data_IF_847281769279
#
_entry.id   IF_847281769279
#
_cell.length_a   1.000
_cell.length_b   1.000
_cell.length_c   1.000
_cell.angle_alpha   90.00
_cell.angle_beta   90.00
_cell.angle_gamma   90.00
#
_symmetry.space_group_name_H-M   'P 1'
#
loop_
_entity.id
_entity.type
_entity.pdbx_description
1 polymer ?
#
# COMPACT_ATOMS: atom_id res chain seq x y z
N UNK A 1 6.83 15.86 10.75
CA UNK A 1 5.22 14.46 11.12
C UNK A 1 4.65 14.68 9.72
N UNK A 2 3.90 13.33 9.21
CA UNK A 2 3.05 13.31 7.87
C UNK A 2 2.29 13.86 8.67
N UNK A 3 0.73 13.67 8.42
CA UNK A 3 -1.14 13.58 8.44
C UNK A 3 -1.29 13.36 7.31
N UNK A 4 -2.38 12.64 7.81
CA UNK A 4 -3.59 11.98 7.36
C UNK A 4 -4.96 11.76 7.61
N UNK A 5 -5.93 11.82 6.91
CA UNK A 5 -7.24 11.91 7.31
C UNK A 5 -7.67 10.62 8.04
N UNK A 6 -7.13 9.53 7.17
CA UNK A 6 -7.46 8.23 7.14
C UNK A 6 -6.68 7.16 7.76
N UNK A 7 -5.66 7.81 8.26
CA UNK A 7 -4.23 6.65 9.23
C UNK A 7 -4.17 7.63 10.00
N UNK A 8 -3.95 6.82 10.81
CA UNK A 8 -3.38 7.36 12.30
C UNK A 8 -1.76 6.85 12.61
N UNK A 9 -1.19 7.91 13.48
CA UNK A 9 0.58 7.87 13.66
C UNK A 9 0.71 6.13 14.16
N UNK A 10 -0.09 5.20 14.95
CA UNK A 10 0.03 4.02 15.29
C UNK A 10 -0.40 3.03 14.06
N UNK A 11 -0.83 3.40 12.95
CA UNK A 11 -0.92 2.43 11.55
C UNK A 11 0.47 2.83 10.87
N UNK A 12 0.79 3.50 10.85
CA UNK A 12 2.30 4.19 9.71
C UNK A 12 3.74 3.73 10.20
N UNK A 13 3.59 3.85 11.89
CA UNK A 13 5.01 3.33 12.80
C UNK A 13 5.32 1.35 12.24
N UNK A 14 6.31 1.55 12.48
CA UNK A 14 6.84 0.00 12.45
C UNK A 14 6.13 -0.64 13.52
N UNK A 15 5.93 -1.68 13.38
CA UNK A 15 4.98 -2.83 13.93
C UNK A 15 6.11 -3.53 15.42
N UNK A 16 7.18 -3.38 15.30
CA UNK A 16 8.43 -4.25 15.95
C UNK A 16 8.13 -3.04 17.48
N UNK A 17 7.56 -1.80 17.52
CA UNK A 17 7.41 -1.31 18.67
C UNK A 17 8.85 0.01 19.21
N UNK A 18 9.64 -0.06 18.11
CA UNK A 18 10.63 1.03 18.18
C UNK A 18 10.20 2.67 17.69
N UNK A 19 8.48 2.39 17.55
CA UNK A 19 8.48 4.21 17.55
C UNK A 19 9.07 4.70 16.15
N UNK A 20 9.64 3.85 15.20
CA UNK A 20 10.07 4.76 14.13
C UNK A 20 9.15 4.89 13.38
N UNK A 21 9.28 6.42 12.47
CA UNK A 21 8.01 5.99 11.10
C UNK A 21 7.89 7.66 10.69
N UNK A 22 7.81 7.85 11.56
CA UNK A 22 7.77 9.87 12.09
C UNK A 22 7.85 10.82 10.50
N UNK A 23 9.55 10.01 10.55
CA UNK A 23 10.30 11.03 9.62
C UNK A 23 10.73 10.60 8.56
N UNK A 24 10.49 9.28 8.19
CA UNK A 24 10.31 8.24 7.09
C UNK A 24 9.07 8.09 5.99
N UNK A 25 8.16 8.15 6.86
CA UNK A 25 6.98 7.46 5.97
C UNK A 25 5.99 9.45 4.97
N UNK A 26 6.46 8.47 3.83
CA UNK A 26 5.89 9.28 2.77
C UNK A 26 4.60 9.78 2.46
N UNK A 27 4.78 11.53 2.95
CA UNK A 27 3.35 12.19 2.92
C UNK A 27 2.79 11.83 1.61
N UNK A 28 2.93 11.91 0.49
CA UNK A 28 2.57 11.58 -0.72
C UNK A 28 1.73 10.19 -1.07
N UNK A 29 2.09 9.25 -0.18
CA UNK A 29 1.62 7.68 0.20
C UNK A 29 0.42 8.00 0.78
N UNK A 30 0.30 8.85 1.72
CA UNK A 30 -0.92 8.48 2.73
C UNK A 30 -1.92 9.40 1.97
N UNK A 31 -1.41 10.46 1.14
CA UNK A 31 -2.91 11.38 0.57
C UNK A 31 -3.28 10.45 -0.44
N UNK A 32 -2.53 9.61 -0.84
CA UNK A 32 -3.15 8.86 -2.09
C UNK A 32 -3.93 7.71 -1.78
N UNK A 33 -3.52 6.97 -0.10
CA UNK A 33 -4.38 6.47 0.85
C UNK A 33 -5.64 7.07 0.81
N UNK A 34 -5.67 8.00 1.42
CA UNK A 34 -7.04 9.16 1.81
C UNK A 34 -7.70 8.98 0.78
N UNK A 35 -7.27 9.32 -0.49
CA UNK A 35 -8.03 9.58 -1.27
C UNK A 35 -8.55 7.78 -2.13
N UNK A 36 -7.80 6.98 -2.39
CA UNK A 36 -7.92 5.75 -2.40
C UNK A 36 -9.50 5.42 -1.27
N UNK A 37 -9.13 5.67 -0.25
CA UNK A 37 -10.20 5.48 1.14
C UNK A 37 -11.39 5.80 0.82
N UNK A 38 -11.43 7.27 -0.10
CA UNK A 38 -12.62 7.76 -0.29
C UNK A 38 -13.42 6.87 -1.22
N UNK A 39 -12.69 7.29 -2.40
CA UNK A 39 -13.26 6.22 -3.57
C UNK A 39 -13.93 4.94 -3.22
N UNK A 40 -13.56 4.73 -2.25
CA UNK A 40 -13.67 2.67 -1.84
C UNK A 40 -14.75 2.94 -0.93
N UNK A 41 -15.44 3.73 -0.51
CA UNK A 41 -16.47 4.46 0.43
C UNK A 41 -16.25 3.34 1.82
N UNK A 42 -15.84 2.52 2.15
CA UNK A 42 -15.86 1.31 3.39
C UNK A 42 -14.44 1.40 3.88
N UNK A 43 -13.92 1.41 5.17
CA UNK A 43 -13.08 1.50 5.86
C UNK A 43 -11.77 0.34 5.55
N UNK A 44 -10.67 0.46 5.05
CA UNK A 44 -9.44 -0.16 4.89
C UNK A 44 -8.44 -0.42 6.57
N UNK A 45 -8.12 -1.32 6.01
CA UNK A 45 -6.68 -2.17 7.28
C UNK A 45 -5.70 -1.85 6.72
N UNK A 46 -5.06 -1.27 7.68
CA UNK A 46 -3.53 -1.68 6.77
C UNK A 46 -3.04 -2.49 7.81
N UNK A 47 -2.31 -3.25 6.94
CA UNK A 47 -1.62 -3.99 7.23
C UNK A 47 0.06 -3.61 7.64
N UNK A 48 0.43 -3.21 6.90
CA UNK A 48 1.86 -2.55 7.07
C UNK A 48 2.07 -1.48 6.24
N UNK A 49 2.73 -0.41 6.77
CA UNK A 49 3.69 0.60 6.50
C UNK A 49 4.85 0.66 6.19
N UNK A 50 5.88 1.60 7.41
CA UNK A 50 7.15 1.45 7.97
C UNK A 50 7.52 -0.14 8.20
N UNK A 51 8.67 -0.24 8.02
CA UNK A 51 9.61 -1.19 8.68
C UNK A 51 10.74 -0.67 9.00
N UNK A 52 11.25 -0.46 10.19
CA UNK A 52 12.47 -0.36 10.24
C UNK A 52 13.56 -1.16 10.07
N UNK A 53 15.10 -1.29 9.39
CA UNK A 53 15.71 -2.18 8.92
C UNK A 53 15.82 -3.37 9.72
N UNK A 54 15.76 -3.74 11.11
CA UNK A 54 16.03 -4.67 12.46
C UNK A 54 14.79 -5.32 11.36
N UNK A 55 13.76 -4.84 11.89
CA UNK A 55 11.93 -5.72 11.88
C UNK A 55 11.96 -6.41 10.83
N UNK A 56 12.49 -5.65 9.14
CA UNK A 56 12.51 -6.20 8.11
C UNK A 56 13.37 -7.22 8.22
N UNK A 57 14.58 -7.34 8.42
CA UNK A 57 15.58 -8.41 8.74
C UNK A 57 15.19 -9.73 9.07
N UNK A 58 13.99 -9.69 10.36
CA UNK A 58 12.83 -10.45 10.67
C UNK A 58 12.05 -11.35 9.93
N UNK A 59 11.74 -10.76 9.24
CA UNK A 59 10.60 -10.87 8.19
C UNK A 59 10.96 -12.40 7.31
N UNK A 60 10.50 -13.51 7.42
CA UNK A 60 10.81 -14.59 6.94
C UNK A 60 10.71 -14.03 4.93
N UNK A 61 11.62 -14.10 3.85
CA UNK A 61 11.30 -13.44 2.66
C UNK A 61 11.14 -11.42 2.20
N UNK A 62 11.84 -11.57 3.23
CA UNK A 62 11.70 -9.69 3.08
C UNK A 62 12.68 -9.61 2.66
N UNK A 63 13.06 -8.45 1.41
CA UNK A 63 13.81 -7.89 0.99
C UNK A 63 14.77 -6.68 1.54
N UNK A 64 16.09 -6.75 1.82
CA UNK A 64 16.96 -5.73 2.70
C UNK A 64 16.15 -4.55 1.99
N UNK A 65 15.94 -3.88 1.15
CA UNK A 65 15.99 -2.93 0.02
C UNK A 65 14.38 -2.36 0.02
N UNK A 66 13.52 -3.36 1.14
CA UNK A 66 12.02 -2.87 0.77
C UNK A 66 11.49 -1.37 1.07
N UNK A 67 10.71 -1.36 -0.02
CA UNK A 67 10.01 0.08 -0.40
C UNK A 67 9.37 0.21 1.23
N UNK A 68 9.21 -0.60 2.20
CA UNK A 68 8.68 -0.30 3.15
C UNK A 68 9.53 0.15 4.26
N UNK A 69 10.80 -0.26 3.81
CA UNK A 69 12.04 0.01 4.98
C UNK A 69 12.36 1.85 4.04
N UNK A 70 11.93 2.43 3.49
CA UNK A 70 12.44 3.74 2.67
C UNK A 70 10.95 4.49 3.19
N UNK A 71 9.70 3.95 3.63
CA UNK A 71 8.45 4.48 3.99
C UNK A 71 7.91 4.79 2.99
N UNK A 72 7.96 4.26 1.87
CA UNK A 72 7.63 4.50 0.52
C UNK A 72 6.27 3.29 0.39
N UNK A 73 6.30 2.84 0.88
CA UNK A 73 4.82 1.09 0.32
C UNK A 73 4.05 1.06 1.99
N UNK A 74 3.00 0.57 1.16
CA UNK A 74 1.82 0.44 2.46
C UNK A 74 1.19 -0.76 1.93
N UNK A 75 0.85 -1.62 2.69
CA UNK A 75 -0.15 -3.17 2.39
C UNK A 75 -1.17 -3.03 2.57
N UNK A 76 -2.12 -3.15 2.06
CA UNK A 76 -3.51 -2.81 2.30
C UNK A 76 -4.47 -3.90 2.16
N UNK A 77 -5.18 -4.73 3.44
CA UNK A 77 -6.04 -5.26 3.24
C UNK A 77 -7.43 -5.34 2.15
N UNK A 78 -7.48 -6.50 1.63
CA UNK A 78 -8.73 -6.13 1.07
C UNK A 78 -10.01 -5.82 1.74
N UNK A 79 -11.41 -5.05 1.43
CA UNK A 79 -11.89 -5.08 2.18
C UNK A 79 -12.57 -5.86 1.96
N UNK A 80 -14.13 -6.06 2.67
CA UNK A 80 -15.37 -7.29 3.33
C UNK A 80 -16.04 -6.76 1.88
N UNK A 81 -16.18 -5.45 1.97
CA UNK A 81 -17.25 -4.40 1.01
C UNK A 81 -17.14 -5.00 -0.57
N UNK A 82 -15.85 -5.31 -0.66
CA UNK A 82 -15.57 -5.32 -2.31
C UNK A 82 -14.77 -6.67 -2.42
N UNK A 83 -14.84 -7.41 -4.06
CA UNK A 83 -14.02 -8.61 -4.57
C UNK A 83 -12.27 -7.98 -4.23
N UNK A 84 -11.67 -8.81 -4.88
CA UNK A 84 -10.20 -8.62 -4.78
C UNK A 84 -10.08 -7.77 -6.05
N UNK A 85 -10.03 -8.04 -7.16
CA UNK A 85 -10.41 -7.51 -8.56
C UNK A 85 -11.22 -6.36 -8.64
N UNK A 86 -12.29 -5.74 -7.65
CA UNK A 86 -13.05 -4.73 -7.74
C UNK A 86 -11.95 -3.50 -6.91
N UNK A 87 -10.78 -4.34 -5.78
CA UNK A 87 -10.10 -3.19 -5.32
C UNK A 87 -8.89 -2.90 -6.34
N UNK A 88 -8.36 -4.01 -6.69
CA UNK A 88 -7.19 -3.52 -7.25
C UNK A 88 -7.70 -2.82 -8.57
N UNK A 89 -9.02 -2.50 -9.15
CA UNK A 89 -9.74 -1.99 -10.42
C UNK A 89 -9.59 -0.57 -9.43
N UNK A 90 -9.57 -0.21 -8.20
CA UNK A 90 -9.75 1.14 -7.69
C UNK A 90 -8.26 1.80 -7.33
N UNK A 91 -7.32 0.97 -7.76
CA UNK A 91 -6.15 1.38 -7.59
C UNK A 91 -5.92 1.71 -8.51
N UNK A 92 -5.95 0.79 -9.14
CA UNK A 92 -5.37 0.76 -11.10
C UNK A 92 -5.78 2.40 -11.01
N UNK A 93 -7.19 2.45 -10.99
CA UNK A 93 -8.14 4.09 -11.31
C UNK A 93 -7.41 5.17 -10.56
N UNK A 94 -7.09 4.83 -9.38
CA UNK A 94 -6.41 5.84 -8.59
C UNK A 94 -5.03 6.25 -9.33
N UNK A 95 -4.10 4.94 -9.54
CA UNK A 95 -3.13 5.56 -10.43
C UNK A 95 -3.42 6.35 -11.90
N UNK A 96 -4.05 5.66 -12.58
CA UNK A 96 -4.76 6.65 -13.82
C UNK A 96 -5.07 8.06 -13.87
N UNK A 97 -5.34 7.83 -12.77
CA UNK A 97 -6.46 10.09 -12.40
C UNK A 97 -5.37 10.47 -11.88
N UNK A 98 -4.38 10.73 -11.09
CA UNK A 98 -3.18 11.32 -10.41
C UNK A 98 -2.05 10.70 -10.42
N UNK A 99 -1.45 9.73 -11.39
CA UNK A 99 -0.08 9.65 -11.45
C UNK A 99 0.41 8.67 -10.30
N UNK A 100 -0.37 8.52 -9.10
CA UNK A 100 0.85 7.89 -8.03
C UNK A 100 -0.30 6.63 -7.97
N UNK A 101 0.80 5.67 -6.78
CA UNK A 101 1.05 4.63 -6.90
C UNK A 101 1.68 4.06 -7.95
N UNK A 102 3.18 4.47 -7.82
CA UNK A 102 4.33 3.69 -9.15
C UNK A 102 4.38 2.37 -9.28
N UNK A 103 4.03 1.32 -8.25
CA UNK A 103 3.98 0.22 -8.56
C UNK A 103 2.56 -0.46 -6.92
N UNK A 104 2.18 -1.58 -7.51
CA UNK A 104 1.19 -2.22 -7.15
C UNK A 104 1.58 -3.75 -7.07
N UNK A 105 1.43 -4.48 -6.24
CA UNK A 105 1.41 -6.08 -6.27
C UNK A 105 0.18 -6.89 -5.59
N UNK A 106 -0.28 -7.53 -6.25
CA UNK A 106 -1.91 -8.39 -5.94
C UNK A 106 -1.77 -9.58 -5.37
N UNK A 107 -1.92 -9.57 -4.05
CA UNK A 107 -1.53 -11.19 -3.33
C UNK A 107 -3.14 -11.46 -3.06
N UNK A 108 -3.84 -12.70 -3.67
CA UNK A 108 -4.54 -13.06 -3.40
C UNK A 108 -4.97 -14.39 -3.41
N UNK A 109 -5.76 -15.27 -2.82
CA UNK A 109 -5.61 -17.04 -2.78
C UNK A 109 -6.86 -17.05 -3.61
N UNK A 110 -7.72 -16.08 -4.10
CA UNK A 110 -8.71 -16.57 -5.49
C UNK A 110 -7.98 -16.19 -6.90
N UNK A 111 -7.49 -16.28 -7.66
CA UNK A 111 -6.66 -16.00 -8.61
C UNK A 111 -8.21 -15.19 -9.90
N UNK A 112 -9.35 -15.05 -9.70
CA UNK A 112 -10.39 -14.51 -10.55
C UNK A 112 -10.74 -13.42 -10.33
N UNK A 113 -10.29 -13.25 -8.94
CA UNK A 113 -10.71 -11.94 -8.41
C UNK A 113 -12.34 -11.82 -8.05
N UNK A 114 -12.92 -12.72 -7.81
CA UNK A 114 -14.34 -12.60 -7.88
C UNK A 114 -14.32 -13.22 -5.99
N UNK A 115 -13.55 -13.07 -5.42
CA UNK A 115 -13.97 -13.25 -3.64
C UNK A 115 -13.84 -12.47 -2.92
N UNK A 116 -14.96 -11.77 -2.12
CA UNK A 116 -14.71 -10.57 -1.40
C UNK A 116 -13.75 -11.16 -0.38
N UNK A 117 -13.25 -9.48 0.49
CA UNK A 117 -12.27 -9.78 1.27
C UNK A 117 -10.95 -10.62 1.02
N UNK A 118 -10.61 -11.14 -0.07
CA UNK A 118 -9.30 -11.90 -0.33
C UNK A 118 -8.25 -11.31 -0.76
N UNK A 119 -6.96 -11.49 0.07
CA UNK A 119 -5.69 -10.87 0.37
C UNK A 119 -5.48 -9.46 0.66
N UNK A 120 -4.39 -8.86 -0.09
CA UNK A 120 -4.38 -7.37 -0.01
C UNK A 120 -3.25 -7.17 -0.83
N UNK A 121 -3.46 -5.87 -1.27
CA UNK A 121 -2.77 -5.24 -2.20
C UNK A 121 -1.25 -3.95 -1.41
N UNK A 122 -0.46 -4.59 -2.15
CA UNK A 122 0.95 -3.50 -1.80
C UNK A 122 0.89 -2.90 -2.99
N UNK A 123 1.10 -1.32 -2.46
CA UNK A 123 1.09 0.01 -3.34
C UNK A 123 2.16 0.17 -2.86
N UNK A 124 2.80 1.42 -3.39
CA UNK A 124 4.15 2.27 -3.26
C UNK A 124 4.33 3.35 -4.24
N UNK A 125 5.23 4.67 -3.78
CA UNK A 125 5.33 5.65 -4.27
C UNK A 125 6.77 5.60 -4.35
N UNK A 126 7.60 4.51 -4.69
CA UNK A 126 8.50 4.19 -5.34
C UNK A 126 9.66 5.87 -6.02
N UNK A 127 8.94 5.73 -6.78
CA UNK A 127 9.08 7.32 -7.65
C UNK A 127 8.29 8.68 -7.44
N UNK A 128 8.01 8.67 -6.64
CA UNK A 128 7.56 9.79 -5.65
C UNK A 128 5.95 10.34 -6.03
N UNK A 129 5.51 8.82 -6.56
CA UNK A 129 3.92 9.22 -6.56
C UNK A 129 3.20 9.76 -7.82
N UNK A 130 4.10 10.48 -8.77
CA UNK A 130 3.84 11.47 -9.94
C UNK A 130 4.15 11.14 -10.87
N UNK A 131 3.37 10.92 -11.97
CA UNK A 131 3.53 9.81 -13.03
C UNK A 131 4.08 10.71 -13.97
N UNK A 132 5.13 10.55 -14.88
CA UNK A 132 5.70 11.06 -15.96
C UNK A 132 4.72 10.82 -17.08
N UNK A 133 5.17 11.93 -18.46
CA UNK A 133 3.57 11.12 -19.67
C UNK A 133 4.71 9.90 -20.06
N UNK A 134 3.49 8.87 -20.39
CA UNK A 134 4.43 7.89 -21.11
C UNK A 134 4.44 6.80 -20.02
N UNK A 135 4.59 7.39 -18.54
CA UNK A 135 4.96 6.06 -17.85
C UNK A 135 3.76 5.23 -17.52
N UNK A 136 3.89 4.07 -16.84
CA UNK A 136 2.68 3.09 -16.58
C UNK A 136 3.10 2.53 -15.49
N UNK A 137 2.29 2.35 -14.18
CA UNK A 137 2.70 1.42 -12.78
C UNK A 137 3.30 0.11 -13.22
N UNK A 138 4.20 -0.04 -12.14
CA UNK A 138 4.66 -1.71 -12.25
C UNK A 138 3.98 -2.32 -11.64
N UNK A 139 3.55 -3.29 -12.03
CA UNK A 139 2.76 -4.79 -11.56
C UNK A 139 2.77 -5.68 -11.55
N UNK A 140 2.80 -6.50 -9.94
CA UNK A 140 3.27 -8.09 -10.42
C UNK A 140 1.79 -8.73 -9.44
N UNK A 141 1.89 -9.76 -9.47
CA UNK A 141 0.84 -10.79 -9.00
C UNK A 141 1.29 -11.77 -8.14
N UNK A 142 0.65 -12.32 -7.19
CA UNK A 142 0.89 -13.63 -6.05
C UNK A 142 -0.36 -14.34 -5.85
N UNK A 143 -0.59 -15.39 -6.72
CA UNK A 143 -1.93 -15.97 -6.13
C UNK A 143 -1.49 -17.19 -5.84
N UNK A 144 -2.42 -17.46 -4.19
CA UNK A 144 -1.69 -18.20 -3.51
C UNK A 144 -2.42 -19.45 -3.38
#
# INVERSE_FOLDING_TARGET
MPSARYVSPGEWRCRCGCGGGDDVVSQRLLDLFDLLRERVGCALQINCVYRCPAHNASIPGAVPNSQHVLGTAMDIQCPKCLTSGQFKWYVETTFDETGGFDAYGWYVYDGSGESYGDGFIHVDVRNGGVRQEGEEAIYWDDIG
#
